data_IF_882312819611
#
_entry.id   IF_882312819611
#
_cell.length_a   1.000
_cell.length_b   1.000
_cell.length_c   1.000
_cell.angle_alpha   90.00
_cell.angle_beta   90.00
_cell.angle_gamma   90.00
#
_symmetry.space_group_name_H-M   'P 1'
#
loop_
_entity.id
_entity.type
_entity.pdbx_description
1 polymer ?
#
# COMPACT_ATOMS: atom_id res chain seq x y z
N UNK A 1 -11.19 -7.74 -15.17
CA UNK A 1 -10.71 -7.29 -16.51
C UNK A 1 -9.82 -8.66 -17.10
N UNK A 2 -9.97 -8.70 -18.22
CA UNK A 2 -9.00 -10.02 -18.56
C UNK A 2 -7.92 -9.77 -19.84
N UNK A 3 -6.82 -10.40 -18.79
CA UNK A 3 -5.41 -10.29 -19.36
C UNK A 3 -5.53 -10.84 -20.09
N UNK A 4 -6.12 -11.06 -21.31
CA UNK A 4 -5.75 -11.88 -22.47
C UNK A 4 -6.15 -11.00 -24.03
N UNK A 5 -6.98 -9.28 -22.99
CA UNK A 5 -6.73 -8.54 -24.21
C UNK A 5 -5.73 -7.66 -24.44
N UNK A 6 -5.07 -7.86 -23.08
CA UNK A 6 -3.71 -7.06 -23.16
C UNK A 6 -2.10 -7.35 -23.05
N UNK A 7 -2.15 -9.04 -23.44
CA UNK A 7 -0.96 -10.09 -23.28
C UNK A 7 -0.45 -9.78 -24.90
N UNK A 8 0.83 -9.70 -25.02
CA UNK A 8 1.49 -9.55 -26.36
C UNK A 8 2.78 -10.49 -26.31
N UNK A 9 2.73 -11.81 -26.41
CA UNK A 9 3.80 -12.86 -26.68
C UNK A 9 5.49 -12.08 -26.74
N UNK A 10 4.81 -11.43 -27.86
CA UNK A 10 6.51 -10.86 -28.41
C UNK A 10 6.90 -9.68 -27.61
N UNK A 11 6.74 -9.07 -26.70
CA UNK A 11 6.61 -8.06 -25.42
C UNK A 11 6.79 -8.47 -23.97
N UNK A 12 8.30 -7.62 -23.67
CA UNK A 12 8.51 -7.94 -21.76
C UNK A 12 7.14 -7.30 -21.34
N UNK A 13 6.28 -7.78 -20.43
CA UNK A 13 5.56 -6.65 -19.86
C UNK A 13 5.11 -7.36 -18.66
N UNK A 14 4.91 -6.17 -17.71
CA UNK A 14 4.09 -6.10 -16.20
C UNK A 14 3.33 -5.74 -16.30
N UNK A 15 1.97 -7.11 -16.08
CA UNK A 15 0.87 -6.50 -15.23
C UNK A 15 0.67 -6.05 -13.32
N UNK A 16 0.18 -4.64 -13.27
CA UNK A 16 0.07 -4.54 -11.30
C UNK A 16 -1.89 -4.80 -11.42
N UNK A 17 -2.22 -5.42 -10.79
CA UNK A 17 -3.10 -5.43 -9.61
C UNK A 17 -3.15 -4.78 -8.95
N UNK A 18 -3.86 -3.74 -8.44
CA UNK A 18 -4.08 -3.18 -7.02
C UNK A 18 -4.85 -3.36 -6.45
N UNK A 19 -5.08 -4.03 -5.23
CA UNK A 19 -6.09 -4.46 -3.99
C UNK A 19 -6.77 -5.24 -4.36
N UNK A 20 -6.11 -6.46 -5.01
CA UNK A 20 -6.95 -7.67 -5.79
C UNK A 20 -7.86 -8.49 -4.98
N UNK A 21 -8.09 -8.53 -3.95
CA UNK A 21 -8.98 -8.72 -3.14
C UNK A 21 -10.04 -7.99 -2.29
N UNK A 22 -9.79 -6.98 -2.27
CA UNK A 22 -10.77 -5.86 -1.87
C UNK A 22 -10.28 -4.55 -1.33
N UNK A 23 -10.44 -3.73 -1.23
CA UNK A 23 -10.06 -2.66 -0.09
C UNK A 23 -9.51 -2.43 0.98
N UNK A 24 -11.05 -2.74 1.61
CA UNK A 24 -11.65 -2.65 3.45
C UNK A 24 -11.19 -4.35 3.69
N UNK A 25 -11.78 -5.05 2.88
CA UNK A 25 -12.38 -5.69 3.24
C UNK A 25 -11.79 -7.11 2.44
N UNK A 26 -12.07 -8.55 2.88
CA UNK A 26 -12.00 -9.42 1.35
C UNK A 26 -13.10 -9.47 0.90
N UNK A 27 -13.39 -9.35 -0.17
CA UNK A 27 -14.62 -9.56 -1.20
C UNK A 27 -14.42 -11.13 -1.59
N UNK A 28 -15.66 -11.44 -1.43
CA UNK A 28 -15.15 -13.28 -1.85
C UNK A 28 -15.62 -12.98 -3.16
N UNK A 29 -15.93 -12.09 -4.28
CA UNK A 29 -16.52 -12.09 -5.29
C UNK A 29 -14.97 -12.10 -6.14
N UNK A 30 -14.27 -10.80 -5.92
CA UNK A 30 -12.57 -11.26 -6.39
C UNK A 30 -12.01 -11.89 -5.98
N UNK A 31 -12.20 -12.75 -5.05
CA UNK A 31 -11.09 -13.55 -4.42
C UNK A 31 -11.93 -15.19 -5.54
N UNK A 32 -13.01 -15.36 -5.78
CA UNK A 32 -13.05 -16.25 -6.20
C UNK A 32 -13.14 -16.22 -8.17
N UNK A 33 -12.85 -14.95 -8.31
CA UNK A 33 -12.87 -14.78 -10.00
C UNK A 33 -11.07 -14.48 -10.60
N UNK A 34 -10.33 -14.41 -9.13
CA UNK A 34 -8.97 -14.78 -8.90
C UNK A 34 -8.59 -16.13 -9.45
N UNK A 35 -9.36 -16.83 -8.01
CA UNK A 35 -9.00 -18.32 -8.53
C UNK A 35 -9.73 -18.75 -9.64
N UNK A 36 -10.96 -19.14 -9.96
CA UNK A 36 -11.33 -19.33 -11.98
C UNK A 36 -10.35 -18.48 -12.30
N UNK A 37 -9.39 -17.52 -12.91
CA UNK A 37 -8.53 -17.03 -13.92
C UNK A 37 -6.78 -17.59 -13.21
N UNK A 38 -6.83 -18.41 -12.12
CA UNK A 38 -5.86 -19.07 -12.02
C UNK A 38 -5.03 -19.39 -12.85
N UNK A 39 -5.46 -20.78 -13.40
CA UNK A 39 -4.86 -21.43 -14.58
C UNK A 39 -4.23 -20.69 -15.95
N UNK A 40 -5.00 -19.84 -16.59
CA UNK A 40 -4.84 -18.79 -16.94
C UNK A 40 -3.75 -17.86 -16.96
N UNK A 41 -3.60 -17.39 -15.28
CA UNK A 41 -2.41 -17.20 -15.17
C UNK A 41 -1.27 -17.48 -15.36
N UNK A 42 -1.34 -18.64 -14.86
CA UNK A 42 -0.25 -20.02 -14.68
C UNK A 42 0.40 -19.89 -16.13
N UNK A 43 -0.63 -20.16 -17.25
CA UNK A 43 -0.24 -20.16 -19.07
C UNK A 43 0.69 -18.95 -19.62
N UNK A 44 -0.03 -17.69 -18.89
CA UNK A 44 0.73 -16.91 -19.29
C UNK A 44 2.49 -16.59 -18.52
N UNK A 45 1.96 -16.62 -17.25
CA UNK A 45 3.73 -16.41 -16.65
C UNK A 45 4.56 -17.64 -16.93
N UNK A 46 4.29 -18.77 -17.67
CA UNK A 46 5.07 -19.60 -17.79
C UNK A 46 5.88 -19.12 -19.18
N UNK A 47 4.96 -18.46 -19.87
CA UNK A 47 5.99 -17.58 -21.31
C UNK A 47 7.29 -17.12 -20.62
N UNK A 48 7.37 -16.59 -19.84
CA UNK A 48 8.80 -16.36 -18.94
C UNK A 48 8.85 -14.60 -19.63
N UNK A 49 8.39 -13.97 -20.93
CA UNK A 49 8.71 -12.67 -21.37
C UNK A 49 7.31 -11.62 -19.96
N UNK A 50 6.36 -12.16 -19.10
CA UNK A 50 5.40 -11.50 -18.31
C UNK A 50 5.67 -12.05 -16.53
N UNK A 51 5.80 -10.32 -16.30
CA UNK A 51 5.51 -10.81 -14.53
C UNK A 51 4.26 -9.80 -14.10
N UNK A 52 3.58 -10.67 -13.20
CA UNK A 52 2.29 -10.48 -12.37
C UNK A 52 2.85 -9.58 -11.12
N UNK A 53 2.54 -8.68 -10.96
CA UNK A 53 2.49 -7.98 -9.73
C UNK A 53 1.02 -7.82 -9.05
N UNK A 54 0.87 -8.48 -7.82
CA UNK A 54 -0.29 -8.38 -6.98
C UNK A 54 -0.35 -7.67 -5.89
N UNK A 55 -0.99 -6.53 -5.75
CA UNK A 55 -1.46 -5.94 -3.97
C UNK A 55 -2.35 -6.29 -3.26
N UNK A 56 -2.10 -6.11 -1.88
CA UNK A 56 -3.11 -6.22 -1.16
C UNK A 56 -3.02 -5.88 0.09
N UNK A 57 -3.64 -6.08 0.66
CA UNK A 57 -3.41 -5.37 2.28
C UNK A 57 -3.41 -6.64 3.08
N UNK A 58 -2.22 -6.83 4.45
CA UNK A 58 -1.82 -7.11 5.26
C UNK A 58 -2.55 -8.31 5.93
N UNK A 59 -3.59 -7.70 6.42
CA UNK A 59 -5.52 -8.52 7.30
C UNK A 59 -5.70 -9.35 5.90
N UNK A 60 -5.96 -9.06 4.82
CA UNK A 60 -6.76 -9.57 3.74
C UNK A 60 -5.67 -10.64 3.14
N UNK A 61 -4.32 -10.70 2.91
CA UNK A 61 -3.86 -11.45 2.78
C UNK A 61 -3.77 -12.45 3.78
N UNK A 62 -3.52 -12.54 5.35
CA UNK A 62 -3.34 -13.25 5.67
C UNK A 62 -4.35 -14.56 5.54
N UNK A 63 -5.81 -13.88 5.61
CA UNK A 63 -7.38 -14.36 5.50
C UNK A 63 -7.11 -15.21 3.78
N UNK A 64 -6.40 -14.92 3.15
CA UNK A 64 -6.70 -15.43 1.47
C UNK A 64 -5.50 -16.37 1.40
N UNK A 65 -4.07 -15.74 2.37
CA UNK A 65 -2.82 -17.43 2.25
C UNK A 65 -2.96 -18.97 2.78
N UNK A 66 -4.72 -18.67 3.23
CA UNK A 66 -4.74 -20.03 3.43
C UNK A 66 -4.71 -20.62 2.78
N UNK A 67 -5.78 -20.14 1.83
CA UNK A 67 -6.46 -20.75 0.10
C UNK A 67 -6.02 -20.50 -1.26
N UNK A 68 -4.92 -19.77 -1.07
CA UNK A 68 -4.38 -19.21 -2.57
C UNK A 68 -3.27 -19.95 -3.22
N UNK A 69 -3.20 -20.16 -4.76
CA UNK A 69 -2.10 -20.57 -5.66
C UNK A 69 -1.14 -19.36 -5.96
N UNK A 70 -1.66 -18.52 -6.15
CA UNK A 70 -0.98 -17.40 -6.74
C UNK A 70 -0.03 -16.92 -6.13
N UNK A 71 0.59 -17.13 -5.02
CA UNK A 71 1.45 -16.44 -4.12
C UNK A 71 2.56 -17.20 -4.04
N UNK A 72 3.74 -17.12 -5.04
CA UNK A 72 5.15 -17.46 -5.26
C UNK A 72 6.36 -16.83 -4.60
N UNK A 73 5.82 -15.31 -4.94
CA UNK A 73 7.42 -14.19 -4.54
C UNK A 73 6.22 -13.25 -3.65
N UNK A 74 6.37 -13.20 -2.21
CA UNK A 74 5.34 -12.34 -1.05
C UNK A 74 6.85 -11.45 -0.98
N UNK A 75 6.35 -10.12 -1.22
CA UNK A 75 6.68 -8.91 -0.64
C UNK A 75 5.61 -8.28 0.71
N UNK A 76 6.90 -8.19 1.55
CA UNK A 76 5.56 -7.71 3.27
C UNK A 76 5.90 -5.94 3.26
N UNK A 77 5.91 -5.17 2.87
CA UNK A 77 6.09 -4.05 2.85
C UNK A 77 6.11 -3.40 4.46
N UNK A 78 5.45 -4.48 5.23
CA UNK A 78 5.82 -4.21 6.98
C UNK A 78 6.57 -5.19 7.71
N UNK A 79 7.62 -5.72 6.82
CA UNK A 79 8.66 -6.34 7.30
C UNK A 79 9.97 -5.33 7.77
N UNK A 80 11.00 -5.88 9.00
CA UNK A 80 11.72 -4.81 9.21
C UNK A 80 12.44 -4.92 7.66
N UNK A 81 12.72 -5.48 7.37
CA UNK A 81 14.37 -5.42 6.02
C UNK A 81 13.15 -4.50 5.17
N UNK A 82 12.33 -4.03 5.15
CA UNK A 82 11.33 -3.06 4.43
C UNK A 82 10.63 -1.80 4.45
N UNK A 83 10.73 -1.42 6.09
CA UNK A 83 10.27 -0.85 6.55
C UNK A 83 11.25 0.80 6.28
N UNK A 84 10.89 1.73 6.54
CA UNK A 84 11.65 2.95 5.84
C UNK A 84 12.17 3.14 7.42
N UNK A 85 13.42 3.39 7.08
CA UNK A 85 14.49 3.63 8.08
C UNK A 85 13.95 5.33 8.74
N UNK A 86 14.34 5.66 10.01
CA UNK A 86 14.47 6.85 10.59
C UNK A 86 14.84 8.51 9.42
N UNK A 87 16.36 7.48 9.02
CA UNK A 87 16.56 8.36 7.56
C UNK A 87 15.93 8.60 6.36
N UNK A 88 15.60 7.87 6.15
CA UNK A 88 14.30 7.79 4.88
C UNK A 88 12.93 8.56 5.25
N UNK A 89 12.51 8.44 6.45
CA UNK A 89 11.28 9.02 7.15
C UNK A 89 11.11 10.48 7.41
N UNK A 90 12.66 10.77 8.16
CA UNK A 90 12.77 12.32 7.73
C UNK A 90 12.86 12.93 6.17
N UNK A 91 13.98 12.33 5.60
CA UNK A 91 13.98 12.55 4.19
C UNK A 91 12.52 12.31 3.75
N UNK A 92 11.83 12.13 3.55
CA UNK A 92 9.97 12.28 2.92
C UNK A 92 9.86 13.35 3.41
N UNK A 93 9.46 14.18 5.18
CA UNK A 93 9.25 15.39 5.67
C UNK A 93 9.90 16.16 5.20
N UNK A 94 11.15 16.23 5.00
CA UNK A 94 11.78 17.42 4.45
C UNK A 94 11.14 17.84 3.02
N UNK A 95 11.25 16.69 2.01
CA UNK A 95 10.69 16.97 0.96
C UNK A 95 9.50 16.76 0.58
N UNK A 96 8.39 17.04 1.86
CA UNK A 96 6.93 16.88 1.50
C UNK A 96 6.12 17.91 2.17
N UNK A 97 7.08 18.16 3.51
CA UNK A 97 6.53 19.31 4.29
C UNK A 97 7.07 20.79 3.71
N UNK A 98 7.20 22.12 4.34
CA UNK A 98 7.50 23.17 4.51
C UNK A 98 8.66 23.07 5.86
N UNK A 99 9.98 23.90 4.97
CA UNK A 99 10.97 23.73 6.08
C UNK A 99 11.25 24.10 7.40
N UNK A 100 10.01 25.49 7.80
CA UNK A 100 9.28 25.88 8.50
C UNK A 100 8.61 24.89 9.66
N UNK A 101 7.90 23.85 8.71
CA UNK A 101 7.18 23.43 9.87
C UNK A 101 8.00 21.71 10.05
N UNK A 102 9.02 21.09 9.18
CA UNK A 102 9.75 20.24 9.77
C UNK A 102 11.01 20.17 10.51
N UNK A 103 11.13 22.06 10.46
CA UNK A 103 12.50 22.39 12.05
C UNK A 103 11.19 22.12 13.35
N UNK A 104 10.16 22.48 13.44
CA UNK A 104 9.39 22.44 14.32
C UNK A 104 9.30 20.95 14.76
N UNK A 105 9.17 20.16 13.96
CA UNK A 105 8.27 18.65 14.44
C UNK A 105 9.50 18.33 15.28
N UNK A 106 9.25 17.72 16.24
CA UNK A 106 10.56 16.64 16.95
C UNK A 106 10.35 15.07 16.25
N UNK A 107 11.10 15.18 14.77
CA UNK A 107 10.24 13.94 13.92
C UNK A 107 11.19 13.10 15.06
N UNK A 108 12.10 12.83 15.27
CA UNK A 108 12.86 11.95 15.97
C UNK A 108 11.85 11.18 17.01
N UNK A 109 11.41 11.71 18.05
CA UNK A 109 10.52 10.47 18.85
C UNK A 109 9.29 10.37 18.08
N UNK A 110 8.53 11.09 17.50
CA UNK A 110 7.56 10.72 16.43
C UNK A 110 7.63 9.57 15.50
N UNK A 111 8.81 9.25 15.03
CA UNK A 111 9.31 8.13 13.95
C UNK A 111 9.74 6.78 14.92
N UNK A 112 9.83 7.26 16.30
CA UNK A 112 10.14 6.08 17.39
C UNK A 112 8.33 5.44 17.27
N UNK A 113 7.52 6.22 17.35
CA UNK A 113 6.70 6.03 17.64
C UNK A 113 5.24 5.83 17.05
N UNK A 114 5.49 6.05 15.40
CA UNK A 114 4.48 5.85 14.24
C UNK A 114 5.62 5.61 13.00
N UNK A 115 4.60 4.66 12.10
CA UNK A 115 5.02 4.26 10.89
C UNK A 115 4.23 4.69 9.50
N UNK A 116 3.54 5.58 9.72
CA UNK A 116 2.76 6.34 9.28
C UNK A 116 3.63 7.34 7.91
N UNK A 117 4.75 7.97 8.02
CA UNK A 117 5.20 8.94 7.01
C UNK A 117 4.69 9.33 6.06
N UNK A 118 4.47 8.06 5.28
CA UNK A 118 3.91 8.50 3.55
C UNK A 118 2.87 9.22 3.95
N UNK A 119 1.77 8.29 4.68
CA UNK A 119 0.64 8.61 4.66
C UNK A 119 0.42 10.28 5.26
N UNK A 120 0.88 10.47 6.50
CA UNK A 120 0.79 12.18 7.15
C UNK A 120 1.26 12.95 6.30
N UNK A 121 2.52 12.77 5.35
CA UNK A 121 3.12 13.82 4.59
C UNK A 121 2.11 14.11 3.23
N UNK A 122 1.30 13.14 3.16
CA UNK A 122 -0.10 13.34 1.89
C UNK A 122 -1.32 13.58 3.01
N UNK A 123 -1.48 13.53 3.59
CA UNK A 123 -2.49 14.45 4.68
C UNK A 123 -2.24 15.44 4.80
N UNK A 124 -0.94 15.96 5.28
CA UNK A 124 -0.49 17.42 4.97
C UNK A 124 -0.41 18.36 4.49
N UNK A 125 -0.81 17.44 3.16
CA UNK A 125 -0.45 18.37 1.59
C UNK A 125 -1.77 19.17 1.56
N UNK A 126 -2.91 18.85 2.34
CA UNK A 126 -4.38 19.26 2.21
C UNK A 126 -4.58 20.09 3.25
N UNK A 127 -3.90 20.70 4.35
CA UNK A 127 -4.06 21.12 5.39
C UNK A 127 -3.03 22.56 5.51
N UNK A 128 -3.80 23.43 6.68
CA UNK A 128 -2.75 24.43 7.24
C UNK A 128 -1.66 23.90 7.68
N UNK A 129 -0.59 24.95 7.59
CA UNK A 129 0.56 24.54 8.84
C UNK A 129 0.40 24.43 10.30
N UNK A 130 -0.21 25.44 10.46
CA UNK A 130 -0.98 25.28 12.39
C UNK A 130 -1.47 23.78 12.51
N UNK A 131 -2.68 22.74 11.12
CA UNK A 131 -3.14 21.95 11.59
C UNK A 131 -1.98 20.42 11.22
N UNK A 132 -0.90 20.99 10.86
CA UNK A 132 0.36 19.80 10.40
C UNK A 132 0.38 19.60 11.76
N UNK A 133 0.88 20.69 12.45
CA UNK A 133 1.89 20.26 13.80
C UNK A 133 0.75 19.47 14.60
N UNK A 134 -0.42 18.99 14.91
CA UNK A 134 -1.58 18.70 15.39
C UNK A 134 -1.36 17.49 14.54
N UNK A 135 -1.54 17.18 13.37
CA UNK A 135 -1.66 15.72 12.68
C UNK A 135 -0.55 15.19 13.02
N UNK A 136 0.64 15.66 13.22
CA UNK A 136 1.89 14.75 13.79
C UNK A 136 2.43 14.57 14.96
N UNK A 137 1.20 15.35 15.98
CA UNK A 137 1.60 15.17 17.40
C UNK A 137 0.62 14.38 17.82
N UNK A 138 -0.74 14.00 17.31
CA UNK A 138 -1.53 13.37 17.28
C UNK A 138 -2.19 12.76 16.19
N UNK A 139 -1.47 11.49 15.18
CA UNK A 139 -1.92 11.34 14.29
C UNK A 139 -3.57 10.50 14.02
N UNK A 140 -3.32 9.65 15.23
CA UNK A 140 -4.71 8.81 15.08
C UNK A 140 -5.82 9.54 15.20
N UNK A 141 -6.00 10.25 15.70
CA UNK A 141 -7.55 11.18 15.60
C UNK A 141 -7.59 11.61 14.58
N UNK A 142 -7.03 12.11 13.78
CA UNK A 142 -6.86 12.60 12.06
C UNK A 142 -7.11 11.34 11.46
N UNK A 143 -6.53 10.11 11.54
CA UNK A 143 -7.20 9.26 10.58
C UNK A 143 -8.19 8.54 10.90
N UNK A 144 -9.03 8.89 12.13
CA UNK A 144 -10.09 8.11 12.66
C UNK A 144 -11.39 8.99 12.20
N UNK A 145 -11.01 10.52 11.85
CA UNK A 145 -11.64 11.33 11.34
C UNK A 145 -11.95 10.82 9.76
N UNK A 146 -10.74 11.02 9.55
CA UNK A 146 -10.50 10.24 7.70
C UNK A 146 -11.59 9.15 7.44
N UNK A 147 -11.50 7.94 8.32
CA UNK A 147 -11.65 6.73 8.23
C UNK A 147 -13.34 7.05 8.64
N UNK A 148 -13.35 7.86 9.31
CA UNK A 148 -15.25 8.42 9.50
C UNK A 148 -15.98 8.73 8.41
N UNK A 149 -14.97 9.74 7.55
CA UNK A 149 -15.73 10.18 6.18
C UNK A 149 -15.54 9.16 5.40
N UNK A 150 -14.75 8.44 5.08
CA UNK A 150 -14.76 7.44 4.60
C UNK A 150 -15.50 6.29 4.46
N UNK A 151 -16.95 6.41 5.41
CA UNK A 151 -17.78 5.20 5.98
C UNK A 151 -16.99 3.95 6.31
N UNK A 152 -15.79 4.29 6.32
CA UNK A 152 -15.03 2.99 7.31
C UNK A 152 -15.19 2.96 8.67
N UNK A 153 -16.56 2.00 8.97
CA UNK A 153 -16.66 1.99 10.76
C UNK A 153 -15.59 1.13 11.31
#
# INVERSE_FOLDING_TARGET
MDLRNYFNPERKQIFVFDDVYGKYMLEQQKKETWYTLSNELYTILHKKTVKIVLSCRTHIFKQVKKDDILCRNVCNMLSDEHLLTVDERILMVDKYLPADVSACLQLTDYFSKYDFSPLLCKLSSNISSEDINKLFSNPVDFIKLDLHYAGVE
#
